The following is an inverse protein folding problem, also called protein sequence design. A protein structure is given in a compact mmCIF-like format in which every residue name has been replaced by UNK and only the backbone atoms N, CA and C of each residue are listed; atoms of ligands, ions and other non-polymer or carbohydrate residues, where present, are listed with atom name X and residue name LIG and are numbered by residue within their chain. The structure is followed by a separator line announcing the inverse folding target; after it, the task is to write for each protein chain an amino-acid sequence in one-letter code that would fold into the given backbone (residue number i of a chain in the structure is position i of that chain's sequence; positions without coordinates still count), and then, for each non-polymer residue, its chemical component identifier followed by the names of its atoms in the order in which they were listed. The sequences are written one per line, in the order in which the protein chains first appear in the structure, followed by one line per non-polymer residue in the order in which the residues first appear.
data_IF_633533159826
#
_entry.id   IF_633533159826
#
_cell.length_a   1.000
_cell.length_b   1.000
_cell.length_c   1.000
_cell.angle_alpha   90.00
_cell.angle_beta   90.00
_cell.angle_gamma   90.00
#
_symmetry.space_group_name_H-M   'P 1'
#
loop_
_entity.id
_entity.type
_entity.pdbx_description
1 polymer ?
#
# COMPACT_ATOMS: atom_id res chain seq x y z
N UNK A 1 15.35 -10.77 19.28
CA UNK A 1 15.53 -9.96 17.82
C UNK A 1 15.37 -8.32 17.77
N UNK A 2 16.47 -7.81 17.21
CA UNK A 2 16.32 -6.27 17.22
C UNK A 2 15.07 -5.40 16.44
N UNK A 3 14.35 -4.91 17.08
CA UNK A 3 13.65 -4.21 16.57
C UNK A 3 13.78 -2.68 15.55
N UNK A 4 13.32 -3.00 14.18
CA UNK A 4 13.43 -2.67 13.25
C UNK A 4 12.59 -1.04 13.26
N UNK A 5 12.72 0.05 13.76
CA UNK A 5 12.08 1.37 13.82
C UNK A 5 11.94 1.56 12.77
N UNK A 6 10.19 2.34 12.94
CA UNK A 6 9.74 2.90 11.69
C UNK A 6 11.04 3.65 10.37
N UNK A 7 11.82 4.24 11.10
CA UNK A 7 13.22 5.23 10.15
C UNK A 7 13.70 4.26 9.58
N UNK A 8 14.22 3.29 9.94
CA UNK A 8 14.99 1.94 9.93
C UNK A 8 14.09 1.50 8.77
N UNK A 9 12.68 0.75 8.74
CA UNK A 9 11.99 0.47 7.22
C UNK A 9 11.67 1.09 6.42
N UNK A 10 11.72 2.62 6.62
CA UNK A 10 11.71 3.48 5.46
C UNK A 10 13.25 4.03 4.65
N UNK A 11 13.87 3.92 5.42
CA UNK A 11 15.30 3.64 5.25
C UNK A 11 15.65 2.66 4.16
N UNK A 12 15.06 1.54 4.92
CA UNK A 12 15.46 -0.01 3.59
C UNK A 12 14.43 -0.09 2.51
N UNK A 13 13.35 0.50 2.57
CA UNK A 13 12.27 0.70 1.56
C UNK A 13 13.20 1.54 0.20
N UNK A 14 13.66 3.08 1.14
CA UNK A 14 14.23 4.01 -0.26
C UNK A 14 15.87 3.54 -0.47
N UNK A 15 16.33 2.44 0.36
CA UNK A 15 18.08 2.41 0.00
C UNK A 15 17.94 1.09 -1.06
N UNK A 16 16.95 0.14 -1.41
CA UNK A 16 16.59 -0.55 -2.38
C UNK A 16 16.53 0.26 -3.64
N UNK A 17 16.52 1.91 -3.46
CA UNK A 17 15.74 2.13 -4.64
C UNK A 17 17.06 3.68 -5.42
N UNK A 18 18.37 3.62 -4.30
CA UNK A 18 18.93 4.48 -3.78
C UNK A 18 20.72 3.77 -5.09
N UNK A 19 20.46 2.64 -5.00
CA UNK A 19 21.97 1.76 -5.54
C UNK A 19 21.82 1.79 -7.17
N UNK A 20 21.20 2.22 -7.75
CA UNK A 20 21.58 1.90 -9.73
C UNK A 20 21.07 3.35 -10.33
N UNK A 21 21.85 3.92 -10.76
CA UNK A 21 21.52 4.93 -11.79
C UNK A 21 20.64 4.90 -12.91
N UNK A 22 19.00 4.19 -12.43
CA UNK A 22 18.23 3.74 -13.26
C UNK A 22 16.83 4.45 -13.21
N UNK A 23 16.81 5.64 -12.48
CA UNK A 23 15.58 6.52 -13.16
C UNK A 23 14.77 6.23 -14.21
N UNK A 24 15.39 5.72 -15.18
CA UNK A 24 14.34 5.65 -16.10
C UNK A 24 13.67 4.15 -16.10
N UNK A 25 13.70 3.21 -15.48
CA UNK A 25 13.11 2.38 -15.45
C UNK A 25 11.99 2.00 -14.35
N UNK A 26 11.76 3.06 -13.46
CA UNK A 26 10.65 3.54 -12.38
C UNK A 26 9.67 4.01 -13.26
N UNK A 27 10.03 4.85 -14.10
CA UNK A 27 9.00 5.21 -15.54
C UNK A 27 8.14 4.41 -16.35
N UNK A 28 8.52 2.93 -15.42
CA UNK A 28 7.62 2.03 -16.45
C UNK A 28 6.41 1.88 -16.44
N UNK A 29 5.93 2.01 -14.52
CA UNK A 29 4.71 1.82 -14.11
C UNK A 29 4.09 3.30 -14.50
N UNK A 30 4.30 4.11 -16.09
CA UNK A 30 3.23 4.89 -15.99
C UNK A 30 1.83 5.18 -15.84
N UNK A 31 1.69 5.26 -14.34
CA UNK A 31 0.63 5.77 -14.25
C UNK A 31 -0.56 5.96 -15.49
N UNK A 32 -1.16 5.85 -16.05
CA UNK A 32 -1.72 6.21 -17.11
C UNK A 32 -2.07 7.91 -17.47
N UNK A 33 -1.61 8.85 -16.39
CA UNK A 33 -1.37 10.47 -16.57
C UNK A 33 -0.86 10.65 -15.24
N UNK A 34 0.30 10.20 -15.54
CA UNK A 34 1.49 11.12 -14.94
C UNK A 34 1.39 13.06 -15.44
N UNK A 35 0.61 13.33 -16.39
CA UNK A 35 0.53 14.77 -17.09
C UNK A 35 -0.64 15.23 -16.80
N UNK A 36 -1.74 14.79 -16.64
CA UNK A 36 -2.66 15.62 -15.85
C UNK A 36 -2.58 15.94 -14.29
N UNK A 37 -2.19 17.22 -14.53
CA UNK A 37 -1.97 18.02 -13.11
C UNK A 37 -3.03 18.99 -12.85
N UNK A 38 -4.14 18.82 -13.78
CA UNK A 38 -5.12 19.44 -13.40
C UNK A 38 -6.25 19.02 -12.09
N UNK A 39 -5.87 20.34 -11.24
CA UNK A 39 -6.45 19.49 -9.94
C UNK A 39 -7.87 19.47 -10.37
N UNK A 40 -8.33 18.26 -8.88
CA UNK A 40 -10.28 17.65 -8.66
C UNK A 40 -10.97 18.95 -8.16
N UNK A 41 -11.73 19.31 -8.91
CA UNK A 41 -12.57 20.20 -8.48
C UNK A 41 -14.11 19.11 -7.91
N UNK A 42 -14.37 19.87 -6.40
CA UNK A 42 -15.06 19.01 -5.58
C UNK A 42 -14.73 19.67 -4.39
N UNK A 43 -15.37 19.32 -2.90
CA UNK A 43 -15.19 19.68 -1.92
C UNK A 43 -13.96 18.66 -1.40
N UNK A 44 -14.53 17.25 -1.77
CA UNK A 44 -13.12 16.64 -0.77
C UNK A 44 -13.20 15.34 -1.89
N UNK A 45 -12.09 14.96 -1.74
CA UNK A 45 -12.05 13.37 -2.63
C UNK A 45 -12.01 12.18 -2.03
N UNK A 46 -12.71 11.19 -2.19
CA UNK A 46 -12.56 9.97 -1.55
C UNK A 46 -11.72 9.07 -1.93
N UNK A 47 -10.77 8.50 -1.34
CA UNK A 47 -10.13 7.67 -1.98
C UNK A 47 -10.22 6.06 -1.24
N UNK A 48 -10.22 5.30 -1.86
CA UNK A 48 -10.90 3.63 -1.35
C UNK A 48 -10.14 3.01 -1.69
N UNK A 49 -10.40 1.74 -0.94
CA UNK A 49 -9.47 0.56 -0.97
C UNK A 49 -10.25 -0.64 -0.35
N UNK A 50 -10.28 -1.78 -0.74
CA UNK A 50 -10.55 -2.91 0.07
C UNK A 50 -10.09 -4.00 -0.38
N UNK A 51 -10.05 -5.85 0.05
CA UNK A 51 -9.13 -6.80 -0.04
C UNK A 51 -8.01 -6.72 -0.65
N UNK A 52 -7.16 -6.18 0.31
CA UNK A 52 -5.57 -5.67 -0.19
C UNK A 52 -5.01 -7.28 -0.07
N UNK A 53 -5.46 -8.27 1.10
CA UNK A 53 -5.15 -9.53 1.25
C UNK A 53 -3.84 -10.22 1.33
N UNK A 54 -2.90 -9.08 1.62
CA UNK A 54 -1.65 -9.48 2.52
C UNK A 54 -0.49 -9.08 1.65
N UNK A 55 -1.48 -8.04 0.11
CA UNK A 55 -0.42 -8.17 -1.04
C UNK A 55 0.54 -6.97 -1.05
N UNK A 56 1.45 -7.10 -0.09
CA UNK A 56 2.23 -5.86 0.28
C UNK A 56 3.45 -5.92 -0.57
N UNK A 57 3.12 -6.86 -1.68
CA UNK A 57 4.63 -6.63 -2.32
C UNK A 57 4.18 -6.28 -3.80
N UNK A 58 5.44 -5.96 -4.53
CA UNK A 58 4.48 -6.25 -6.34
C UNK A 58 4.82 -7.57 -6.80
N UNK A 59 3.99 -7.55 -7.72
CA UNK A 59 3.73 -9.34 -8.66
C UNK A 59 4.07 -8.56 -9.75
N UNK A 60 5.20 -9.48 -10.63
CA UNK A 60 5.10 -9.65 -11.95
C UNK A 60 4.27 -10.54 -12.73
N UNK A 61 3.59 -9.77 -13.76
CA UNK A 61 2.75 -10.22 -14.83
C UNK A 61 3.02 -10.52 -16.16
N UNK A 62 2.92 -11.61 -16.81
CA UNK A 62 3.78 -11.64 -18.08
C UNK A 62 2.11 -11.31 -18.95
N UNK A 63 2.35 -10.33 -19.84
CA UNK A 63 1.23 -9.97 -20.73
C UNK A 63 1.51 -10.74 -22.13
N UNK A 64 0.44 -11.09 -22.85
CA UNK A 64 -0.10 -11.83 -24.00
C UNK A 64 1.18 -11.82 -25.25
N UNK A 65 1.51 -10.78 -25.37
CA UNK A 65 3.10 -10.19 -25.81
C UNK A 65 3.94 -10.78 -25.56
N UNK A 66 4.12 -11.28 -24.38
CA UNK A 66 5.68 -11.84 -23.88
C UNK A 66 6.22 -10.60 -23.02
N UNK A 67 5.41 -9.46 -23.09
CA UNK A 67 6.23 -8.21 -22.37
C UNK A 67 5.56 -8.46 -20.35
N UNK A 68 6.33 -8.48 -19.37
CA UNK A 68 6.43 -8.29 -18.25
C UNK A 68 6.14 -7.11 -17.76
N UNK A 69 5.24 -7.02 -17.26
CA UNK A 69 4.60 -5.89 -15.94
C UNK A 69 4.73 -6.08 -14.64
N UNK A 70 5.46 -5.50 -13.73
CA UNK A 70 5.13 -4.69 -12.52
C UNK A 70 3.79 -4.34 -12.15
N UNK A 71 3.11 -5.15 -11.18
CA UNK A 71 1.82 -4.60 -10.14
C UNK A 71 1.67 -5.24 -9.17
N UNK A 72 0.44 -3.97 -8.51
CA UNK A 72 0.39 -4.13 -6.97
C UNK A 72 1.43 -3.63 -6.31
N UNK A 73 1.32 -3.83 -4.75
CA UNK A 73 1.80 -3.09 -3.73
C UNK A 73 1.62 -1.74 -3.21
N UNK A 74 1.74 -2.19 -1.84
CA UNK A 74 1.20 -0.98 -1.00
C UNK A 74 1.68 0.40 -1.57
N UNK A 75 3.27 0.21 -1.44
CA UNK A 75 4.14 1.32 -1.64
C UNK A 75 3.65 2.19 -3.67
N UNK A 76 3.39 1.18 -3.91
CA UNK A 76 2.89 2.08 -5.38
C UNK A 76 1.29 2.49 -4.76
N UNK A 77 0.96 2.13 -4.50
CA UNK A 77 -0.80 2.59 -3.93
C UNK A 77 -0.59 3.89 -3.08
N UNK A 78 0.28 3.70 -1.82
CA UNK A 78 0.71 4.64 -1.34
C UNK A 78 0.85 6.09 -2.32
N UNK A 79 1.91 5.49 -3.52
CA UNK A 79 2.63 6.88 -3.90
C UNK A 79 1.31 7.44 -5.02
N UNK A 80 0.47 6.63 -5.92
CA UNK A 80 -0.21 6.58 -6.53
C UNK A 80 -1.24 7.92 -5.44
N UNK A 81 -1.90 7.54 -4.29
CA UNK A 81 -3.23 8.21 -3.22
C UNK A 81 -2.19 9.26 -3.00
N UNK A 82 -0.80 9.39 -3.04
CA UNK A 82 -0.12 10.66 -2.77
C UNK A 82 -0.42 11.61 -3.74
N UNK A 83 -0.29 10.75 -5.15
CA UNK A 83 -0.46 11.92 -6.54
C UNK A 83 -1.51 12.82 -6.18
N UNK A 84 -3.04 11.93 -5.93
CA UNK A 84 -3.79 12.31 -5.81
C UNK A 84 -4.03 13.48 -4.71
N UNK A 85 -4.22 13.13 -3.78
CA UNK A 85 -3.81 14.41 -2.60
C UNK A 85 -3.44 15.40 -2.72
N UNK A 86 -2.29 15.26 -3.50
CA UNK A 86 -1.41 16.70 -3.71
C UNK A 86 -2.64 17.58 -4.87
N UNK A 87 -3.07 16.56 -6.05
CA UNK A 87 -4.24 17.55 -6.83
C UNK A 87 -5.21 18.35 -6.21
N UNK A 88 -5.82 17.21 -5.17
CA UNK A 88 -7.04 17.55 -4.35
C UNK A 88 -6.55 18.79 -3.36
N UNK A 89 -5.20 18.76 -3.31
CA UNK A 89 -4.81 20.19 -1.76
C UNK A 89 -5.15 20.11 -0.46
N UNK A 90 -4.82 18.23 -0.97
CA UNK A 90 -5.15 17.99 0.70
C UNK A 90 -6.39 17.57 0.93
N UNK A 91 -7.64 17.83 0.51
CA UNK A 91 -9.24 17.79 0.60
C UNK A 91 -9.81 16.19 0.32
N UNK A 92 -9.04 15.20 0.92
CA UNK A 92 -9.23 13.97 0.74
C UNK A 92 -9.22 13.45 1.78
N UNK A 93 -10.53 12.34 1.54
CA UNK A 93 -10.51 11.37 2.71
C UNK A 93 -10.20 9.72 2.21
N UNK A 94 -9.03 8.99 2.79
CA UNK A 94 -9.21 7.72 2.21
C UNK A 94 -9.77 6.57 3.61
N UNK A 95 -10.49 5.41 2.99
CA UNK A 95 -11.08 4.31 3.10
C UNK A 95 -10.91 3.38 2.95
N UNK A 96 -10.68 2.33 4.01
CA UNK A 96 -10.12 0.91 3.28
C UNK A 96 -11.63 0.38 3.84
N UNK A 97 -12.15 -0.64 3.15
CA UNK A 97 -12.97 -1.57 3.30
C UNK A 97 -13.06 -2.34 3.85
N UNK A 98 -11.66 -2.73 4.48
CA UNK A 98 -11.10 -4.15 4.89
C UNK A 98 -10.70 -5.59 4.56
N UNK A 99 -10.72 -6.74 4.64
CA UNK A 99 -9.97 -7.75 4.24
C UNK A 99 -8.29 -7.63 3.82
N UNK A 100 -7.73 -6.79 4.29
CA UNK A 100 -6.70 -6.34 4.10
C UNK A 100 -5.73 -7.65 4.47
N UNK A 101 -6.23 -8.58 5.45
CA UNK A 101 -4.66 -9.71 5.70
C UNK A 101 -5.23 -10.82 5.16
N UNK A 102 -4.48 -11.85 4.99
CA UNK A 102 -4.68 -12.99 4.42
C UNK A 102 -4.63 -13.21 2.55
N UNK A 103 -3.95 -14.36 2.44
CA UNK A 103 -4.14 -14.44 1.21
C UNK A 103 -2.30 -14.29 0.34
N UNK A 104 -1.04 -14.10 0.90
CA UNK A 104 -0.14 -14.41 0.41
C UNK A 104 1.26 -15.00 1.73
N UNK A 105 2.04 -14.98 1.84
CA UNK A 105 2.93 -15.27 2.73
C UNK A 105 3.67 -13.99 3.60
N UNK A 106 3.17 -13.26 3.53
CA UNK A 106 2.94 -12.17 4.75
C UNK A 106 1.46 -12.32 5.97
N UNK A 107 0.88 -13.43 5.27
CA UNK A 107 -0.24 -13.68 6.14
C UNK A 107 0.14 -14.29 7.48
N UNK A 108 1.78 -14.88 7.85
CA UNK A 108 2.68 -15.45 8.85
C UNK A 108 2.62 -14.40 9.76
N UNK A 109 3.04 -13.15 8.92
CA UNK A 109 3.73 -12.06 9.82
C UNK A 109 2.26 -10.81 10.25
N UNK A 110 1.01 -11.68 10.25
CA UNK A 110 0.13 -11.05 10.28
C UNK A 110 -0.70 -10.17 11.74
N UNK A 111 -0.10 -11.11 12.56
CA UNK A 111 -0.45 -11.00 14.23
C UNK A 111 1.17 -10.06 14.43
N UNK A 112 1.75 -9.45 13.74
CA UNK A 112 3.31 -8.60 14.19
C UNK A 112 2.26 -6.92 13.64
N UNK A 113 1.52 -7.00 12.80
CA UNK A 113 0.32 -5.61 12.49
C UNK A 113 1.38 -5.20 10.64
N UNK A 114 1.66 -6.03 9.88
CA UNK A 114 2.36 -5.61 8.89
C UNK A 114 1.56 -4.97 7.89
N UNK A 115 0.13 -5.18 8.08
CA UNK A 115 -1.06 -5.03 7.08
C UNK A 115 -1.45 -3.85 7.84
N UNK A 116 -1.43 -3.50 8.77
CA UNK A 116 -2.06 -2.63 10.01
C UNK A 116 -0.97 -1.43 9.38
N UNK A 117 0.37 -1.65 9.69
CA UNK A 117 1.49 -0.83 9.20
C UNK A 117 1.41 -0.36 7.63
N UNK A 118 0.96 -0.78 6.98
CA UNK A 118 0.86 -0.38 5.22
C UNK A 118 -0.26 0.29 5.04
N UNK A 119 -1.34 0.29 6.03
CA UNK A 119 -2.88 0.91 6.03
C UNK A 119 -2.21 2.42 6.52
N UNK A 120 -1.60 2.68 7.32
CA UNK A 120 -0.82 3.44 8.53
C UNK A 120 -0.01 4.36 6.90
N UNK A 121 1.10 3.64 6.78
CA UNK A 121 1.72 4.10 5.52
C UNK A 121 1.57 5.15 4.26
N UNK A 122 0.07 4.04 4.28
CA UNK A 122 -1.04 4.50 3.10
C UNK A 122 -2.00 5.75 3.76
N UNK A 123 -2.07 6.46 5.26
CA UNK A 123 -2.31 7.42 5.43
C UNK A 123 -3.83 6.96 4.93
N UNK A 124 -4.56 6.03 5.64
CA UNK A 124 -5.97 5.61 5.77
C UNK A 124 -6.24 6.46 6.61
N UNK A 125 -7.43 7.02 6.45
CA UNK A 125 -7.74 7.58 7.59
C UNK A 125 -9.12 6.73 8.63
N UNK A 126 -9.90 5.68 7.85
CA UNK A 126 -10.63 4.82 8.24
C UNK A 126 -10.44 3.38 8.01
N UNK A 127 -10.55 2.79 8.59
CA UNK A 127 -10.92 1.11 7.92
C UNK A 127 -11.64 0.05 8.41
N UNK A 128 -12.40 -0.88 8.51
CA UNK A 128 -13.31 -1.52 8.41
C UNK A 128 -12.64 -3.04 8.82
N UNK A 129 -13.02 -4.05 9.46
CA UNK A 129 -12.89 -5.66 9.44
C UNK A 129 -13.53 -6.45 8.36
N UNK A 130 -12.94 -7.02 7.55
CA UNK A 130 -13.47 -7.91 6.54
C UNK A 130 -13.96 -9.23 7.84
N UNK A 131 -13.95 -10.05 6.81
CA UNK A 131 -14.29 -11.66 7.49
C UNK A 131 -12.95 -12.12 7.59
N UNK A 132 -11.84 -11.82 6.60
CA UNK A 132 -10.78 -12.85 6.45
C UNK A 132 -9.89 -11.90 7.98
N UNK A 133 -9.79 -11.05 8.36
CA UNK A 133 -9.31 -10.68 10.04
C UNK A 133 -9.47 -11.25 10.78
N UNK A 134 -10.75 -12.33 10.90
CA UNK A 134 -11.03 -13.19 12.02
C UNK A 134 -10.76 -14.58 11.82
N UNK A 135 -10.17 -14.99 10.72
CA UNK A 135 -9.90 -16.30 10.35
C UNK A 135 -9.11 -16.99 11.32
N UNK A 136 -8.39 -16.57 11.97
CA UNK A 136 -7.59 -17.09 12.77
C UNK A 136 -7.49 -16.77 14.42
N UNK A 137 -9.04 -16.11 14.67
CA UNK A 137 -9.53 -15.17 15.59
C UNK A 137 -9.41 -14.42 16.42
N UNK A 138 -10.15 -13.80 16.95
CA UNK A 138 -10.37 -12.24 17.71
C UNK A 138 -8.64 -11.67 18.04
N UNK A 139 -8.59 -12.86 18.79
CA UNK A 139 -7.04 -12.20 19.62
C UNK A 139 -5.78 -11.84 18.74
N UNK A 140 -6.24 -13.01 17.58
CA UNK A 140 -4.74 -12.07 16.15
C UNK A 140 -5.24 -11.03 15.86
N UNK A 141 -6.65 -10.43 15.54
CA UNK A 141 -7.16 -9.36 15.34
C UNK A 141 -6.32 -8.05 16.28
N UNK A 142 -6.43 -8.30 17.72
CA UNK A 142 -6.35 -7.45 18.50
C UNK A 142 -4.86 -7.50 18.51
N UNK A 143 -4.17 -8.60 18.92
CA UNK A 143 -2.33 -8.51 18.64
C UNK A 143 -2.08 -7.46 17.48
N UNK A 144 -2.65 -7.87 16.10
CA UNK A 144 -2.22 -7.38 14.95
C UNK A 144 -2.12 -5.55 15.17
N UNK A 145 -3.06 -5.10 15.79
CA UNK A 145 -3.56 -3.49 15.96
C UNK A 145 -2.64 -3.16 17.03
N UNK A 146 -2.44 -3.85 17.94
CA UNK A 146 -1.35 -3.72 19.19
C UNK A 146 0.19 -3.98 18.77
N UNK A 147 0.87 -4.62 17.96
CA UNK A 147 2.06 -4.67 17.35
C UNK A 147 2.21 -4.17 16.21
N UNK A 148 1.21 -2.90 15.62
CA UNK A 148 1.40 -2.23 14.59
C UNK A 148 1.92 -0.78 15.02
#
# INVERSE_FOLDING_TARGET
MKKISRKSFLKLAAATTAGTAMAPALMGCAWPDTQDRTPYKGDIVLLLSNDIHSNLGTSKIMSTDGSTRITGGVARMAAAQAGVRHRAFGKTLTLDGGDYSQGTPYQDGYQKGWEILALAEMQVDFCTLGNHEFDVGDQAVENSWVNA
#
